data_IF_194607805328
#
_entry.id   IF_194607805328
#
_cell.length_a   1.000
_cell.length_b   1.000
_cell.length_c   1.000
_cell.angle_alpha   90.00
_cell.angle_beta   90.00
_cell.angle_gamma   90.00
#
_symmetry.space_group_name_H-M   'P 1'
#
loop_
_entity.id
_entity.type
_entity.pdbx_description
1 polymer ?
#
# COMPACT_ATOMS: atom_id res chain seq x y z
N UNK A 1 -21.54 10.36 14.52
CA UNK A 1 -20.72 10.38 13.40
C UNK A 1 -21.90 9.25 12.36
N UNK A 2 -21.91 9.91 11.13
CA UNK A 2 -22.45 9.30 10.15
C UNK A 2 -21.90 8.05 9.89
N UNK A 3 -22.22 7.18 9.00
CA UNK A 3 -21.49 6.05 8.43
C UNK A 3 -20.46 6.65 7.22
N UNK A 4 -20.44 7.63 6.47
CA UNK A 4 -19.74 8.11 5.74
C UNK A 4 -18.69 9.21 6.31
N UNK A 5 -18.86 9.48 7.54
CA UNK A 5 -17.34 10.52 8.64
C UNK A 5 -16.77 9.32 9.10
N UNK A 6 -17.50 8.19 9.52
CA UNK A 6 -16.62 6.93 9.90
C UNK A 6 -15.71 6.53 8.69
N UNK A 7 -15.98 5.77 7.98
CA UNK A 7 -15.64 5.97 6.45
C UNK A 7 -14.26 6.39 6.00
N UNK A 8 -14.77 8.06 6.02
CA UNK A 8 -13.29 9.07 5.88
C UNK A 8 -12.37 9.01 6.99
N UNK A 9 -12.87 9.01 8.19
CA UNK A 9 -11.86 8.96 9.35
C UNK A 9 -10.65 7.44 9.53
N UNK A 10 -11.58 6.50 9.27
CA UNK A 10 -10.60 5.46 8.79
C UNK A 10 -9.50 5.23 8.06
N UNK A 11 -9.93 6.03 6.95
CA UNK A 11 -9.18 6.43 5.67
C UNK A 11 -8.35 6.87 6.17
N UNK A 12 -8.62 8.36 6.66
CA UNK A 12 -7.30 9.42 6.66
C UNK A 12 -6.74 8.69 7.31
N UNK A 13 -6.75 7.81 8.77
CA UNK A 13 -5.91 7.02 9.62
C UNK A 13 -4.89 6.14 8.56
N UNK A 14 -5.50 5.25 7.78
CA UNK A 14 -4.64 4.79 6.77
C UNK A 14 -3.60 5.82 5.89
N UNK A 15 -4.25 6.77 5.67
CA UNK A 15 -3.32 7.58 4.57
C UNK A 15 -1.88 8.12 5.80
N UNK A 16 -2.44 8.10 6.63
CA UNK A 16 -1.29 8.61 8.00
C UNK A 16 -0.10 7.58 8.14
N UNK A 17 -0.75 6.62 8.35
CA UNK A 17 0.05 5.66 8.59
C UNK A 17 0.94 5.13 7.35
N UNK A 18 0.23 5.14 6.01
CA UNK A 18 1.33 4.77 4.74
C UNK A 18 1.68 5.86 4.36
N UNK A 19 1.50 7.14 5.19
CA UNK A 19 2.61 8.11 4.04
C UNK A 19 3.93 8.45 5.28
N UNK A 20 3.93 8.05 6.76
CA UNK A 20 5.22 7.15 7.01
C UNK A 20 6.11 5.88 6.91
N UNK A 21 5.09 5.31 6.29
CA UNK A 21 5.45 3.60 5.79
C UNK A 21 7.26 3.91 5.36
N UNK A 22 6.59 4.49 3.79
CA UNK A 22 7.89 4.14 2.56
C UNK A 22 9.25 4.49 3.72
N UNK A 23 9.32 5.70 4.42
CA UNK A 23 10.27 6.29 5.02
C UNK A 23 10.85 5.54 6.30
N UNK A 24 10.02 4.55 6.99
CA UNK A 24 10.35 3.30 8.03
C UNK A 24 10.74 2.44 7.62
N UNK A 25 10.54 2.01 6.37
CA UNK A 25 10.86 0.73 5.43
C UNK A 25 12.36 0.78 5.04
N UNK A 26 12.01 1.95 4.42
CA UNK A 26 13.85 2.51 4.07
C UNK A 26 14.86 2.18 5.16
N UNK A 27 14.80 2.57 6.03
CA UNK A 27 15.54 2.88 7.34
C UNK A 27 15.69 1.31 8.22
N UNK A 28 14.88 0.74 8.10
CA UNK A 28 14.48 -0.75 8.44
C UNK A 28 15.58 -1.30 7.69
N UNK A 29 15.49 -1.46 6.08
CA UNK A 29 15.95 -1.92 5.02
C UNK A 29 18.01 -1.89 5.21
N UNK A 30 17.99 -0.96 6.25
CA UNK A 30 19.57 -0.85 6.03
C UNK A 30 20.02 -1.78 6.95
N UNK A 31 19.53 -2.40 7.85
CA UNK A 31 20.36 -3.71 8.36
C UNK A 31 19.30 -4.74 8.58
N UNK A 32 18.09 -4.56 7.81
CA UNK A 32 17.39 -6.02 8.26
C UNK A 32 16.92 -6.67 6.44
N UNK A 33 16.63 -7.41 6.47
CA UNK A 33 17.02 -8.18 4.92
C UNK A 33 15.15 -7.76 4.88
N UNK A 34 14.44 -7.35 3.44
CA UNK A 34 13.31 -7.48 3.05
C UNK A 34 12.36 -8.68 3.21
N UNK A 35 12.64 -9.74 3.42
CA UNK A 35 11.34 -10.91 3.82
C UNK A 35 11.73 -10.88 5.08
N UNK A 36 12.86 -10.71 6.03
CA UNK A 36 12.35 -10.70 7.46
C UNK A 36 11.64 -9.62 7.77
N UNK A 37 11.55 -7.98 7.26
CA UNK A 37 11.00 -7.22 7.52
C UNK A 37 9.24 -7.42 7.31
N UNK A 38 9.12 -8.30 5.98
CA UNK A 38 7.60 -8.20 5.83
C UNK A 38 7.17 -9.39 6.59
N UNK A 39 7.71 -10.59 6.84
CA UNK A 39 7.59 -11.75 7.84
C UNK A 39 6.92 -10.91 9.52
N UNK A 40 8.01 -10.49 9.99
CA UNK A 40 8.07 -9.46 11.15
C UNK A 40 6.33 -8.97 11.24
N UNK A 41 6.25 -7.53 10.21
CA UNK A 41 5.00 -7.14 9.98
C UNK A 41 3.82 -7.67 9.64
N UNK A 42 3.73 -9.04 9.18
CA UNK A 42 2.65 -10.04 9.01
C UNK A 42 2.39 -10.55 10.35
N UNK A 43 3.62 -11.12 11.29
CA UNK A 43 3.80 -11.91 12.19
C UNK A 43 2.69 -11.06 13.56
N UNK A 44 3.27 -9.93 13.33
CA UNK A 44 2.60 -8.65 14.43
C UNK A 44 1.15 -8.56 14.40
N UNK A 45 0.98 -8.30 13.42
CA UNK A 45 -0.66 -7.91 12.92
C UNK A 45 -1.51 -9.32 12.90
N UNK A 46 -0.83 -10.10 12.22
CA UNK A 46 -1.57 -11.66 12.82
C UNK A 46 -2.02 -12.01 14.52
N UNK A 47 -0.98 -11.60 15.40
CA UNK A 47 -1.14 -11.90 16.24
C UNK A 47 -1.84 -11.23 16.97
N UNK A 48 -1.94 -9.38 16.83
CA UNK A 48 -2.63 -8.75 17.40
C UNK A 48 -4.36 -9.04 16.70
N UNK A 49 -4.50 -9.39 15.69
CA UNK A 49 -5.71 -9.86 15.47
C UNK A 49 -6.05 -11.32 15.87
N UNK A 50 -5.23 -12.31 15.95
CA UNK A 50 -5.44 -13.25 17.16
C UNK A 50 -6.11 -13.40 17.50
N UNK A 51 -4.80 -12.32 18.96
CA UNK A 51 -5.55 -11.93 20.45
C UNK A 51 -6.65 -11.77 19.77
N UNK A 52 -7.26 -10.10 19.39
CA UNK A 52 -8.62 -9.94 19.61
C UNK A 52 -9.20 -11.01 18.82
N UNK A 53 -8.69 -11.92 18.51
CA UNK A 53 -10.53 -12.47 17.89
C UNK A 53 -10.46 -13.87 18.74
N UNK A 54 -9.85 -14.27 19.73
CA UNK A 54 -9.58 -15.30 20.61
C UNK A 54 -10.51 -14.63 21.80
N UNK A 55 -10.20 -13.28 22.13
CA UNK A 55 -11.45 -12.82 23.18
C UNK A 55 -12.87 -12.30 22.40
N UNK A 56 -13.02 -12.51 21.37
CA UNK A 56 -14.42 -11.73 20.98
C UNK A 56 -15.13 -12.58 20.23
N UNK A 57 -14.63 -13.39 19.17
CA UNK A 57 -15.34 -14.37 18.50
C UNK A 57 -13.84 -15.50 18.28
N UNK A 58 -14.01 -16.31 19.19
CA UNK A 58 -13.09 -18.13 18.89
C UNK A 58 -13.48 -18.78 17.96
N UNK A 59 -14.67 -18.77 17.77
CA UNK A 59 -15.55 -19.63 16.28
C UNK A 59 -14.92 -19.40 14.66
N UNK A 60 -14.87 -18.04 14.71
CA UNK A 60 -14.23 -17.66 13.40
C UNK A 60 -12.78 -17.97 13.32
N UNK A 61 -11.96 -18.32 14.01
CA UNK A 61 -10.99 -19.29 13.67
C UNK A 61 -10.68 -20.83 13.04
N UNK A 62 -12.30 -20.88 12.44
CA UNK A 62 -12.79 -21.87 11.75
C UNK A 62 -11.77 -21.35 9.96
N UNK A 63 -11.68 -19.80 9.81
CA UNK A 63 -11.58 -19.84 8.91
C UNK A 63 -9.93 -20.12 8.32
N UNK A 64 -9.33 -20.27 9.43
CA UNK A 64 -7.79 -20.79 9.30
C UNK A 64 -8.07 -22.09 8.47
N UNK A 65 -8.82 -23.03 8.57
CA UNK A 65 -9.21 -24.18 8.63
C UNK A 65 -9.61 -24.49 7.31
N UNK A 66 -10.91 -23.62 6.79
CA UNK A 66 -11.36 -23.67 5.52
C UNK A 66 -11.64 -22.29 4.90
N UNK A 67 -10.57 -21.57 4.50
CA UNK A 67 -10.85 -20.33 3.62
C UNK A 67 -11.43 -21.12 2.26
N UNK A 68 -12.48 -19.60 2.37
CA UNK A 68 -12.04 -19.84 0.80
C UNK A 68 -11.32 -19.09 -0.65
N UNK A 69 -11.55 -20.10 -1.69
CA UNK A 69 -10.58 -19.63 -2.58
C UNK A 69 -10.24 -18.28 -2.42
N UNK A 70 -11.51 -17.22 -2.75
CA UNK A 70 -11.43 -15.88 -2.33
C UNK A 70 -10.03 -15.36 -1.51
N UNK A 71 -10.64 -15.60 -0.38
CA UNK A 71 -9.82 -15.30 0.27
C UNK A 71 -8.17 -16.05 0.57
N UNK A 72 -7.90 -17.11 0.03
CA UNK A 72 -6.67 -17.50 -0.18
C UNK A 72 -5.90 -16.50 -1.42
N UNK A 73 -6.81 -16.37 -2.32
CA UNK A 73 -6.21 -15.31 -3.55
C UNK A 73 -5.80 -13.73 -2.75
N UNK A 74 -6.72 -13.11 -2.16
CA UNK A 74 -6.86 -12.04 -1.33
C UNK A 74 -5.59 -11.99 -0.31
N UNK A 75 -5.62 -13.14 0.59
CA UNK A 75 -4.08 -13.28 1.14
C UNK A 75 -3.10 -13.28 0.79
N UNK A 76 -2.67 -13.87 -0.77
CA UNK A 76 -1.58 -14.15 -1.91
C UNK A 76 -1.32 -12.77 -2.25
N UNK A 77 -2.44 -12.02 -2.81
CA UNK A 77 -1.83 -10.92 -3.57
C UNK A 77 -1.36 -10.01 -2.57
N UNK A 78 -2.14 -9.74 -1.43
CA UNK A 78 -1.79 -8.98 -0.50
C UNK A 78 -0.22 -9.14 0.30
N UNK A 79 0.30 -10.36 0.45
CA UNK A 79 1.69 -11.41 0.28
C UNK A 79 2.74 -10.57 -0.66
N UNK A 80 2.53 -10.41 -1.58
CA UNK A 80 3.03 -10.06 -3.32
C UNK A 80 3.27 -8.75 -2.98
N UNK A 81 1.94 -7.98 -2.89
CA UNK A 81 1.99 -6.26 -2.36
C UNK A 81 2.82 -6.24 -1.57
N UNK A 82 3.35 -6.59 -0.21
CA UNK A 82 4.23 -6.30 0.56
C UNK A 82 5.37 -6.70 0.36
N UNK A 83 5.89 -7.61 -0.28
CA UNK A 83 7.56 -7.73 -0.22
C UNK A 83 7.89 -7.03 -1.70
N UNK A 84 6.84 -6.67 -2.33
CA UNK A 84 6.78 -5.63 -3.73
C UNK A 84 7.07 -4.44 -3.64
N UNK A 85 6.26 -4.14 -2.84
CA UNK A 85 7.06 -2.48 -2.10
C UNK A 85 8.07 -2.64 -1.39
N UNK A 86 8.19 -3.39 -0.37
CA UNK A 86 9.47 -3.49 0.07
C UNK A 86 10.88 -3.34 -0.99
N UNK A 87 10.87 -3.90 -2.07
CA UNK A 87 11.75 -4.24 -2.93
C UNK A 87 11.76 -2.95 -3.51
N UNK A 88 10.46 -2.54 -3.75
CA UNK A 88 10.45 -0.98 -4.73
C UNK A 88 11.18 0.19 -3.84
N UNK A 89 11.34 0.28 -2.25
CA UNK A 89 11.56 1.29 -1.51
C UNK A 89 13.07 0.81 -1.52
N UNK A 90 13.53 -0.45 -1.43
CA UNK A 90 14.74 -0.79 -1.21
C UNK A 90 15.52 -0.73 -2.64
N UNK A 91 15.32 -0.55 -3.59
CA UNK A 91 15.83 -0.64 -5.05
C UNK A 91 15.32 0.72 -5.40
N UNK A 92 14.79 1.81 -4.89
CA UNK A 92 14.29 3.18 -5.64
C UNK A 92 14.57 4.38 -4.34
N UNK A 93 13.67 4.79 -4.19
CA UNK A 93 13.67 5.38 -2.33
C UNK A 93 12.01 6.10 -2.03
N UNK A 94 11.71 6.19 -1.03
CA UNK A 94 10.68 5.87 -0.46
C UNK A 94 9.64 6.77 -1.08
N UNK A 95 9.68 8.23 -1.64
CA UNK A 95 8.85 8.83 -2.83
C UNK A 95 8.66 8.03 -4.18
N UNK A 96 9.57 7.42 -4.85
CA UNK A 96 9.59 6.74 -5.95
C UNK A 96 8.75 5.69 -5.78
N UNK A 97 8.83 5.22 -4.67
CA UNK A 97 8.03 3.70 -4.85
C UNK A 97 6.69 4.23 -4.24
N UNK A 98 6.48 5.32 -3.56
CA UNK A 98 5.31 5.57 -3.17
C UNK A 98 4.17 6.27 -4.58
N UNK A 99 4.63 6.87 -5.26
CA UNK A 99 4.29 7.24 -6.56
C UNK A 99 3.77 5.84 -7.25
N UNK A 100 5.08 4.61 -7.29
CA UNK A 100 4.77 4.15 -8.35
C UNK A 100 3.62 3.09 -7.95
N UNK A 101 3.40 3.09 -6.53
CA UNK A 101 2.09 2.20 -6.30
C UNK A 101 0.46 2.86 -6.02
N UNK A 102 0.84 4.02 -6.79
CA UNK A 102 -0.75 4.90 -6.52
C UNK A 102 -1.04 4.20 -8.05
N UNK A 103 -0.38 3.53 -8.77
CA UNK A 103 -1.08 2.69 -9.89
C UNK A 103 -2.18 1.55 -9.52
N UNK A 104 -2.06 1.24 -8.11
CA UNK A 104 -2.97 0.39 -7.63
C UNK A 104 -4.38 0.82 -7.47
N UNK A 105 -4.83 1.89 -7.25
CA UNK A 105 -5.81 2.87 -7.04
C UNK A 105 -6.51 2.82 -8.64
N UNK A 106 -5.49 3.37 -9.45
CA UNK A 106 -5.91 3.55 -11.12
C UNK A 106 -6.57 2.02 -11.49
N UNK A 107 -5.55 0.82 -11.37
CA UNK A 107 -5.95 -0.73 -11.79
C UNK A 107 -6.81 -1.09 -10.60
N UNK A 108 -7.55 -0.64 -9.65
CA UNK A 108 -8.77 -0.69 -9.22
C UNK A 108 -9.70 -0.59 -9.91
N UNK A 109 -9.65 0.57 -10.50
CA UNK A 109 -11.23 1.11 -11.38
C UNK A 109 -10.92 1.01 -12.45
N UNK A 110 -9.71 0.27 -13.19
CA UNK A 110 -9.74 -0.83 -14.42
C UNK A 110 -10.37 -2.37 -14.23
N UNK A 111 -10.33 -2.13 -12.94
CA UNK A 111 -11.40 -3.83 -12.58
C UNK A 111 -12.45 -3.84 -12.38
N UNK A 112 -12.64 -2.45 -11.70
CA UNK A 112 -14.59 -2.02 -11.60
C UNK A 112 -15.47 -1.99 -13.23
N UNK A 113 -14.48 -1.68 -14.12
CA UNK A 113 -14.44 -1.42 -15.35
C UNK A 113 -15.21 -2.80 -15.98
N UNK A 114 -13.85 -3.64 -16.73
CA UNK A 114 -13.49 -4.88 -16.96
C UNK A 114 -14.84 -6.19 -16.31
N UNK A 115 -14.60 -6.29 -14.79
CA UNK A 115 -15.28 -7.12 -13.92
C UNK A 115 -16.95 -7.16 -13.74
N UNK A 116 -17.03 -5.52 -13.44
CA UNK A 116 -18.36 -4.90 -13.61
C UNK A 116 -18.99 -4.68 -14.23
N UNK A 117 -18.34 -4.19 -15.45
CA UNK A 117 -18.94 -3.62 -17.06
C UNK A 117 -19.31 -2.50 -17.11
N UNK A 118 -18.57 -1.33 -15.97
CA UNK A 118 -18.85 -0.56 -15.84
C UNK A 118 -18.46 0.14 -17.32
N UNK A 119 -19.20 1.20 -17.86
CA UNK A 119 -19.12 2.91 -18.37
C UNK A 119 -18.03 3.49 -18.10
N UNK A 120 -17.19 3.33 -18.95
CA UNK A 120 -15.82 4.38 -18.67
C UNK A 120 -15.83 5.83 -19.34
N UNK A 121 -15.63 6.71 -17.93
CA UNK A 121 -16.27 8.02 -18.80
C UNK A 121 -15.26 9.27 -19.92
N UNK A 122 -15.75 9.84 -20.55
CA UNK A 122 -14.61 10.57 -20.92
C UNK A 122 -13.47 11.11 -20.19
N UNK A 123 -13.86 11.81 -18.55
CA UNK A 123 -13.28 12.27 -17.43
C UNK A 123 -12.35 11.45 -17.20
N UNK A 124 -12.72 10.21 -17.04
CA UNK A 124 -11.40 8.72 -16.42
C UNK A 124 -10.83 8.93 -17.46
N UNK A 125 -10.96 7.58 -18.76
CA UNK A 125 -10.23 8.23 -20.05
C UNK A 125 -8.86 9.44 -20.06
N UNK A 126 -9.08 10.52 -19.98
CA UNK A 126 -8.47 11.54 -19.13
C UNK A 126 -7.68 11.58 -18.32
N UNK A 127 -8.01 11.04 -16.82
CA UNK A 127 -7.58 11.00 -16.06
C UNK A 127 -6.45 9.59 -16.43
N UNK A 128 -6.57 8.46 -16.98
CA UNK A 128 -5.98 7.23 -17.49
C UNK A 128 -4.29 8.22 -17.89
N UNK A 129 -4.63 9.18 -19.06
CA UNK A 129 -3.84 9.34 -20.03
C UNK A 129 -2.82 10.27 -19.44
N UNK A 130 -3.41 11.39 -17.85
CA UNK A 130 -2.76 12.26 -17.44
C UNK A 130 -1.73 11.37 -16.43
N UNK A 131 -2.41 10.14 -15.65
CA UNK A 131 -1.61 9.55 -14.86
C UNK A 131 -1.03 8.52 -15.65
N UNK A 132 -0.44 8.37 -16.72
CA UNK A 132 0.46 7.84 -17.55
C UNK A 132 1.53 8.57 -18.01
N UNK A 133 1.29 9.78 -18.13
CA UNK A 133 2.19 10.75 -18.93
C UNK A 133 2.69 11.41 -17.70
N UNK A 134 1.99 11.33 -16.78
CA UNK A 134 2.88 11.98 -15.07
C UNK A 134 3.34 11.17 -14.43
N UNK A 135 3.49 9.67 -14.76
CA UNK A 135 4.29 8.80 -14.60
C UNK A 135 5.30 8.63 -15.16
N UNK A 136 5.38 8.46 -16.54
CA UNK A 136 6.65 8.28 -17.18
C UNK A 136 7.19 9.78 -17.40
N UNK A 137 6.76 10.61 -17.21
CA UNK A 137 7.87 12.66 -16.67
C UNK A 137 8.70 12.03 -14.96
N UNK A 138 7.89 11.71 -14.42
CA UNK A 138 8.48 11.62 -12.67
C UNK A 138 9.30 10.64 -12.66
N UNK A 139 9.51 9.08 -13.50
CA UNK A 139 9.89 7.92 -13.75
C UNK A 139 11.79 8.56 -14.67
N UNK A 140 10.99 8.99 -15.77
CA UNK A 140 12.17 9.52 -16.34
C UNK A 140 12.89 10.67 -15.94
N UNK A 141 12.35 11.15 -15.00
CA UNK A 141 13.36 12.33 -14.18
C UNK A 141 14.27 11.44 -13.22
N UNK A 142 14.04 10.71 -12.22
CA UNK A 142 14.62 9.65 -11.53
C UNK A 142 15.13 9.01 -12.20
N UNK A 143 14.69 8.26 -13.09
CA UNK A 143 16.26 7.02 -13.67
C UNK A 143 17.16 7.95 -14.29
N UNK A 144 17.22 9.19 -14.66
CA UNK A 144 18.51 9.90 -15.44
C UNK A 144 19.42 10.76 -14.17
N UNK A 145 18.33 10.47 -13.23
CA UNK A 145 19.30 11.31 -11.76
C UNK A 145 19.91 9.57 -10.53
N UNK A 146 20.12 8.63 -11.31
CA UNK A 146 20.69 7.86 -10.68
C UNK A 146 21.92 7.50 -10.94
N UNK A 147 23.04 6.78 -10.42
CA UNK A 147 24.26 7.17 -10.26
C UNK A 147 24.48 6.13 -11.42
N UNK A 148 25.62 6.37 -12.35
CA UNK A 148 26.19 5.23 -13.33
C UNK A 148 26.02 4.39 -13.50
N UNK A 149 25.09 3.19 -13.83
CA UNK A 149 25.12 1.51 -13.95
C UNK A 149 24.00 1.55 -12.50
N UNK A 150 23.38 2.45 -11.76
CA UNK A 150 22.69 1.60 -11.70
C UNK A 150 21.33 1.88 -11.68
N UNK A 151 20.53 2.18 -13.00
CA UNK A 151 19.31 2.43 -13.63
C UNK A 151 18.32 1.01 -14.25
N UNK A 152 19.26 0.00 -14.10
CA UNK A 152 18.97 -1.45 -13.72
C UNK A 152 18.39 -1.58 -12.91
N UNK A 153 19.07 -1.23 -11.94
CA UNK A 153 17.93 -1.78 -10.71
C UNK A 153 17.12 -0.42 -9.92
N UNK A 154 17.28 0.51 -10.54
CA UNK A 154 16.08 1.56 -10.27
C UNK A 154 14.75 1.07 -10.95
N UNK A 155 14.77 0.84 -12.52
CA UNK A 155 13.67 0.53 -12.90
C UNK A 155 13.61 -0.91 -12.67
N UNK A 156 14.32 -1.97 -12.43
CA UNK A 156 14.13 -3.08 -11.94
C UNK A 156 12.70 -3.01 -10.48
N UNK A 157 13.49 -2.10 -9.02
CA UNK A 157 12.72 -1.54 -8.47
C UNK A 157 10.46 -0.99 -8.79
N UNK A 158 11.27 -0.10 -9.84
CA UNK A 158 9.89 0.53 -10.05
C UNK A 158 9.00 -0.73 -10.66
N UNK A 159 9.43 -1.30 -11.61
CA UNK A 159 8.81 -2.59 -12.05
C UNK A 159 8.00 -3.32 -11.26
N UNK A 160 8.83 -3.40 -10.58
CA UNK A 160 8.68 -4.48 -9.10
C UNK A 160 7.10 -4.55 -8.33
N UNK A 161 7.75 -2.88 -8.27
CA UNK A 161 6.20 -2.23 -7.46
C UNK A 161 5.33 -2.32 -8.17
N UNK A 162 5.20 -1.87 -9.39
CA UNK A 162 3.87 -2.04 -10.15
C UNK A 162 2.98 -3.34 -9.92
N UNK A 163 3.61 -4.20 -10.66
CA UNK A 163 3.15 -5.82 -9.86
C UNK A 163 2.69 -5.78 -8.66
N UNK A 164 3.56 -5.60 -7.52
CA UNK A 164 2.35 -5.00 -6.54
C UNK A 164 1.38 -4.28 -5.95
N UNK A 165 1.85 -3.14 -6.83
CA UNK A 165 0.35 -2.20 -7.18
C UNK A 165 -1.05 -3.60 -8.17
N UNK A 166 -0.81 -3.60 -8.86
CA UNK A 166 -1.85 -5.11 -9.22
C UNK A 166 -2.16 -6.16 -8.19
N UNK A 167 -1.00 -6.18 -7.59
CA UNK A 167 -1.51 -7.60 -6.73
C UNK A 167 -2.88 -6.61 -5.40
N UNK A 168 -2.25 -5.13 -5.40
CA UNK A 168 -3.28 -4.42 -4.02
C UNK A 168 -4.13 -4.01 -5.11
N UNK A 169 -4.81 -3.82 -5.91
CA UNK A 169 -5.76 -3.64 -6.49
C UNK A 169 -6.86 -4.96 -6.52
N UNK A 170 -5.72 -6.07 -6.96
CA UNK A 170 -6.60 -7.57 -6.66
C UNK A 170 -7.31 -7.47 -5.13
N UNK A 171 -6.50 -7.74 -4.41
CA UNK A 171 -6.27 -7.60 -3.02
C UNK A 171 -8.21 -6.89 -2.44
N UNK A 172 -7.82 -5.23 -2.96
CA UNK A 172 -8.50 -4.38 -2.21
C UNK A 172 -9.99 -4.54 -3.10
N UNK A 173 -10.12 -4.74 -4.23
CA UNK A 173 -11.64 -5.90 -5.05
C UNK A 173 -12.03 -6.88 -4.02
N UNK A 174 -10.91 -8.16 -3.85
CA UNK A 174 -11.45 -9.29 -3.32
C UNK A 174 -12.56 -8.52 -1.40
N UNK A 175 -11.40 -8.38 -1.18
CA UNK A 175 -11.38 -7.76 0.68
C UNK A 175 -12.96 -6.64 0.38
N UNK A 176 -13.18 -6.22 -0.49
CA UNK A 176 -15.04 -4.99 -1.05
C UNK A 176 -15.69 -6.77 -1.27
N UNK A 177 -15.14 -7.50 -1.77
CA UNK A 177 -16.38 -8.52 -1.74
C UNK A 177 -16.69 -9.47 -1.08
N UNK A 178 -15.58 -9.82 -0.24
CA UNK A 178 -15.63 -10.91 0.94
C UNK A 178 -16.46 -10.13 1.83
N UNK A 179 -16.14 -8.79 2.27
CA UNK A 179 -16.66 -8.21 3.72
C UNK A 179 -18.26 -8.37 3.89
N UNK A 180 -18.79 -8.61 2.84
CA UNK A 180 -20.30 -8.72 3.16
C UNK A 180 -20.48 -10.15 3.51
N UNK A 181 -19.92 -10.75 3.53
CA UNK A 181 -19.92 -12.40 4.12
C UNK A 181 -19.21 -12.44 5.28
N UNK A 182 -17.94 -11.95 5.36
CA UNK A 182 -17.04 -12.20 6.37
C UNK A 182 -17.06 -11.15 7.53
N UNK A 183 -16.61 -11.02 8.69
CA UNK A 183 -16.01 -9.84 9.42
C UNK A 183 -14.90 -9.44 9.01
N UNK A 184 -14.57 -8.17 9.54
CA UNK A 184 -13.38 -7.34 8.76
C UNK A 184 -12.45 -8.61 9.82
N UNK A 185 -12.45 -8.78 11.09
CA UNK A 185 -11.58 -10.18 11.68
C UNK A 185 -11.07 -11.06 11.60
N UNK A 186 -12.19 -12.05 11.30
CA UNK A 186 -12.25 -12.87 10.33
C UNK A 186 -11.31 -12.90 9.18
N UNK A 187 -11.49 -12.25 8.49
CA UNK A 187 -10.61 -12.03 7.14
C UNK A 187 -9.29 -11.75 7.26
N UNK A 188 -9.26 -10.51 8.03
CA UNK A 188 -7.72 -9.84 8.02
C UNK A 188 -7.05 -10.86 9.50
N UNK A 189 -7.37 -12.13 9.90
CA UNK A 189 -6.40 -12.93 10.65
C UNK A 189 -5.80 -14.19 10.02
N UNK A 190 -7.19 -14.72 8.78
CA UNK A 190 -6.46 -15.23 7.34
C UNK A 190 -5.17 -14.39 6.80
N UNK A 191 -5.80 -13.39 6.31
CA UNK A 191 -5.19 -12.49 5.07
C UNK A 191 -3.84 -12.17 5.49
N UNK A 192 -3.56 -11.85 6.91
CA UNK A 192 -1.97 -11.25 7.91
C UNK A 192 -1.47 -12.97 8.13
N UNK A 193 -2.27 -14.34 8.48
CA UNK A 193 -1.58 -15.21 8.35
C UNK A 193 -0.85 -16.30 7.99
N UNK A 194 -1.87 -16.59 6.42
CA UNK A 194 -0.81 -17.13 5.49
C UNK A 194 0.37 -16.58 5.20
N UNK A 195 0.85 -14.99 4.97
CA UNK A 195 1.86 -14.54 4.88
C UNK A 195 2.68 -15.24 6.05
N UNK A 196 2.68 -14.86 6.87
CA UNK A 196 3.63 -15.37 8.01
C UNK A 196 4.08 -16.76 7.68
N UNK A 197 3.47 -17.68 7.44
CA UNK A 197 3.76 -19.21 7.03
C UNK A 197 4.69 -19.35 5.31
N UNK A 198 4.23 -18.21 4.48
CA UNK A 198 4.76 -17.84 3.12
C UNK A 198 6.15 -17.60 3.70
N UNK A 199 6.45 -16.40 4.14
CA UNK A 199 7.51 -15.85 4.39
C UNK A 199 8.84 -16.31 5.12
N UNK A 200 8.36 -17.13 6.45
CA UNK A 200 8.33 -17.69 7.37
C UNK A 200 10.27 -18.72 6.73
N UNK A 201 10.38 -18.79 5.67
CA UNK A 201 11.83 -20.15 4.83
C UNK A 201 12.42 -18.93 5.04
N UNK A 202 12.30 -17.80 4.48
CA UNK A 202 13.58 -16.71 4.15
C UNK A 202 13.93 -15.64 5.41
N UNK A 203 13.18 -15.80 6.31
CA UNK A 203 13.65 -15.16 7.65
C UNK A 203 15.01 -15.48 8.04
N UNK A 204 15.99 -14.16 7.99
CA UNK A 204 16.90 -14.44 8.76
C UNK A 204 16.95 -13.86 10.30
N UNK A 205 17.23 -15.17 10.63
CA UNK A 205 16.91 -14.70 12.13
C UNK A 205 17.79 -14.72 13.00
N UNK A 206 19.45 -14.31 12.42
CA UNK A 206 20.49 -14.04 12.84
C UNK A 206 20.48 -12.53 13.16
N UNK A 207 20.11 -11.43 11.92
CA UNK A 207 19.94 -10.42 11.89
C UNK A 207 18.94 -9.88 12.96
N UNK A 208 18.07 -10.91 13.41
CA UNK A 208 17.03 -10.08 14.48
C UNK A 208 18.03 -10.20 15.88
N UNK A 209 18.69 -10.93 16.11
CA UNK A 209 19.66 -11.27 17.61
C UNK A 209 20.50 -10.16 17.45
N UNK A 210 21.26 -9.20 16.63
CA UNK A 210 21.89 -7.88 17.17
C UNK A 210 21.10 -6.64 16.79
N UNK A 211 19.99 -6.52 16.35
CA UNK A 211 19.64 -5.19 16.35
C UNK A 211 19.36 -4.29 17.59
N UNK A 212 19.75 -3.02 17.36
CA UNK A 212 20.07 -2.17 18.66
C UNK A 212 18.04 -2.40 18.94
N UNK A 213 17.83 -1.37 20.10
CA UNK A 213 16.43 -1.25 20.37
C UNK A 213 16.11 -0.07 19.60
N UNK A 214 16.86 0.61 18.94
CA UNK A 214 16.29 1.75 18.01
C UNK A 214 14.79 0.51 16.49
N UNK A 215 16.11 -0.09 16.14
CA UNK A 215 15.68 -1.26 14.83
C UNK A 215 14.75 -2.21 15.85
N UNK A 216 14.24 -2.31 16.69
CA UNK A 216 13.44 -3.59 17.34
C UNK A 216 11.96 -2.49 17.15
N UNK A 217 12.63 -1.28 17.89
CA UNK A 217 11.02 -0.32 18.14
C UNK A 217 10.76 -0.14 16.29
N UNK A 218 11.16 0.14 15.40
CA UNK A 218 10.98 0.33 14.53
C UNK A 218 9.86 -0.77 13.70
N UNK A 219 11.03 -2.27 13.76
CA UNK A 219 9.98 -3.42 13.69
C UNK A 219 8.52 -3.46 13.96
N UNK A 220 8.06 -3.31 15.24
CA UNK A 220 6.81 -2.83 16.27
C UNK A 220 6.43 -2.07 15.65
N UNK A 221 6.80 -0.89 15.36
CA UNK A 221 6.18 0.42 14.84
C UNK A 221 5.23 -0.16 13.13
N UNK A 222 6.38 -0.85 12.00
CA UNK A 222 6.31 -1.44 11.13
C UNK A 222 5.09 -2.49 11.13
N UNK A 223 5.07 -3.37 12.30
CA UNK A 223 3.87 -4.68 12.42
C UNK A 223 2.95 -3.66 12.87
N UNK A 224 2.88 -2.89 13.92
CA UNK A 224 1.74 -2.30 13.98
C UNK A 224 1.29 -0.97 13.52
N UNK A 225 1.96 -0.73 12.35
CA UNK A 225 1.31 0.36 11.17
C UNK A 225 0.23 -1.34 10.26
N UNK A 226 1.35 -1.93 10.05
CA UNK A 226 0.31 -3.46 9.19
C UNK A 226 -1.16 -3.62 9.79
N UNK A 227 -1.53 -3.66 11.05
CA UNK A 227 -2.49 -4.23 11.89
C UNK A 227 -3.49 -2.78 12.11
N UNK A 228 -2.75 -1.64 12.13
CA UNK A 228 -4.10 -0.35 12.38
C UNK A 228 -4.03 0.18 10.66
N UNK A 229 -3.09 0.03 9.84
CA UNK A 229 -3.69 0.86 8.29
C UNK A 229 -4.44 -0.10 7.79
N UNK A 230 -4.22 -1.90 7.71
CA UNK A 230 -5.06 -2.67 6.99
C UNK A 230 -6.55 -3.21 7.66
N UNK A 231 -6.55 -3.11 9.05
CA UNK A 231 -7.68 -2.85 9.47
C UNK A 231 -8.92 -1.77 9.42
N UNK A 232 -8.31 -0.56 9.44
CA UNK A 232 -8.72 0.93 9.33
C UNK A 232 -9.25 1.33 7.72
N UNK A 233 -8.29 0.37 7.07
CA UNK A 233 -8.61 0.07 5.17
C UNK A 233 -9.89 -0.58 5.20
N UNK A 234 -9.84 -1.50 5.90
CA UNK A 234 -11.20 -2.50 5.94
C UNK A 234 -12.18 -2.31 6.08
N UNK A 235 -12.56 -1.89 7.59
CA UNK A 235 -13.74 -0.76 7.98
C UNK A 235 -13.82 0.67 6.95
N UNK A 236 -13.07 1.02 6.68
CA UNK A 236 -12.87 2.34 5.57
C UNK A 236 -14.02 1.45 4.28
N UNK A 237 -13.30 0.56 3.67
CA UNK A 237 -14.02 -0.24 2.74
C UNK A 237 -15.74 -0.63 3.10
N UNK A 238 -15.91 -1.24 4.46
CA UNK A 238 -17.32 -1.05 4.59
C UNK A 238 -18.33 -0.37 5.01
N UNK A 239 -17.85 0.85 5.11
CA UNK A 239 -18.82 2.13 5.05
C UNK A 239 -18.69 3.06 3.89
N UNK A 240 -17.60 2.75 3.05
CA UNK A 240 -17.13 4.12 1.66
C UNK A 240 -17.29 2.95 0.62
N UNK A 241 -17.72 3.82 -0.76
CA UNK A 241 -17.47 3.22 -1.89
C UNK A 241 -15.97 2.96 -1.86
N UNK A 242 -15.48 1.78 -2.78
CA UNK A 242 -13.99 1.55 -3.02
C UNK A 242 -13.65 3.20 -3.87
N UNK A 243 -14.26 3.48 -4.61
CA UNK A 243 -13.41 4.72 -5.58
C UNK A 243 -13.22 5.99 -4.38
N UNK A 244 -13.85 5.86 -3.09
CA UNK A 244 -14.06 6.82 -2.34
C UNK A 244 -12.67 6.94 -1.33
N UNK A 245 -12.85 5.72 -0.71
CA UNK A 245 -11.51 5.45 -0.11
C UNK A 245 -10.16 5.55 -0.72
N UNK A 246 -10.44 5.03 -2.61
CA UNK A 246 -9.03 5.17 -3.33
C UNK A 246 -8.62 6.81 -3.26
N UNK A 247 -9.32 7.51 -3.81
CA UNK A 247 -9.25 9.25 -3.97
C UNK A 247 -8.53 9.83 -2.90
N UNK A 248 -8.77 9.36 -1.37
CA UNK A 248 -8.47 9.91 -0.27
C UNK A 248 -6.56 9.21 0.23
N UNK A 249 -6.73 7.32 -0.18
CA UNK A 249 -5.47 7.13 -0.73
C UNK A 249 -4.42 7.75 -1.89
N UNK A 250 -4.91 8.08 -2.21
CA UNK A 250 -4.18 8.66 -3.51
C UNK A 250 -3.12 9.77 -2.65
N UNK A 251 -4.01 10.66 -1.66
CA UNK A 251 -3.01 11.72 -1.18
C UNK A 251 -2.14 11.40 -0.38
N UNK A 252 -1.59 9.91 -0.16
CA UNK A 252 -0.55 9.47 0.57
C UNK A 252 0.86 9.95 0.02
N UNK A 253 1.54 10.19 -1.18
CA UNK A 253 2.57 10.31 -1.58
C UNK A 253 2.91 11.85 -1.06
N UNK A 254 1.84 12.59 -0.64
CA UNK A 254 1.99 13.91 -0.26
C UNK A 254 2.58 14.11 1.14
N UNK A 255 2.15 13.22 1.74
CA UNK A 255 2.71 13.04 3.24
C UNK A 255 4.31 12.68 2.90
N UNK A 256 4.10 11.93 2.23
CA UNK A 256 5.84 11.22 2.48
C UNK A 256 6.75 11.88 1.40
N UNK A 257 6.29 12.80 0.34
CA UNK A 257 7.15 13.50 -0.11
C UNK A 257 7.69 15.13 0.93
N UNK A 258 6.53 14.86 1.32
CA UNK A 258 6.59 16.60 2.33
C UNK A 258 7.26 16.05 3.53
N UNK A 259 7.54 14.34 4.26
CA UNK A 259 8.26 14.26 5.01
C UNK A 259 9.88 14.31 5.13
N UNK A 260 9.80 13.68 3.15
CA UNK A 260 11.50 13.48 2.90
C UNK A 260 11.85 14.35 2.60
N UNK A 261 11.02 15.55 2.32
CA UNK A 261 11.45 16.87 1.84
C UNK A 261 11.95 17.47 3.14
N UNK A 262 11.56 17.72 4.36
CA UNK A 262 11.72 17.94 5.57
C UNK A 262 13.14 17.85 5.98
N UNK A 263 12.84 15.76 5.67
CA UNK A 263 14.44 14.92 6.22
C UNK A 263 15.64 15.99 5.64
N UNK A 264 15.31 15.81 3.82
CA UNK A 264 16.83 16.38 3.15
C UNK A 264 16.72 17.59 3.63
N UNK A 265 15.84 18.46 4.06
CA UNK A 265 16.59 20.26 4.12
C UNK A 265 17.34 20.01 5.55
N UNK A 266 16.66 19.09 6.56
CA UNK A 266 17.60 18.80 7.85
C UNK A 266 18.55 18.32 7.75
N UNK A 267 19.28 17.54 6.87
CA UNK A 267 20.32 16.74 6.28
C UNK A 267 20.58 15.78 7.23
N UNK A 268 19.47 15.25 7.72
CA UNK A 268 19.71 14.25 8.69
C UNK A 268 20.39 12.86 7.97
N UNK A 269 21.34 12.20 9.02
CA UNK A 269 22.24 11.38 8.34
C UNK A 269 21.53 10.00 8.61
N UNK A 270 20.75 9.67 9.36
CA UNK A 270 20.39 8.44 9.09
C UNK A 270 19.17 7.78 7.70
N UNK A 271 18.82 8.77 7.21
CA UNK A 271 18.37 8.32 5.54
C UNK A 271 18.85 9.30 4.10
N UNK A 272 19.01 8.37 3.65
CA UNK A 272 19.96 9.01 2.28
C UNK A 272 18.57 10.42 1.61
N UNK A 273 18.77 11.78 1.87
CA UNK A 273 18.04 13.03 0.82
C UNK A 273 17.13 12.50 -0.27
N UNK A 274 16.52 13.01 -0.58
CA UNK A 274 15.89 12.88 -1.53
C UNK A 274 15.64 14.82 -2.53
N UNK A 275 16.27 14.55 -4.21
CA UNK A 275 16.03 15.83 -4.44
C UNK A 275 15.28 15.53 -5.39
N UNK A 276 14.00 16.72 -5.10
CA UNK A 276 13.20 17.10 -6.54
C UNK A 276 12.93 17.81 -7.71
N UNK A 277 13.42 17.74 -8.53
CA UNK A 277 13.38 18.50 -9.65
C UNK A 277 11.58 18.74 -9.85
N UNK A 278 11.94 20.22 -10.30
CA UNK A 278 10.27 20.73 -10.51
C UNK A 278 9.53 20.28 -11.32
N UNK A 279 10.45 19.59 -12.62
CA UNK A 279 9.50 18.83 -13.41
C UNK A 279 9.46 17.33 -13.16
N UNK A 280 10.13 16.71 -11.86
CA UNK A 280 9.42 15.34 -11.24
C UNK A 280 8.18 15.57 -10.39
N UNK A 281 8.34 16.72 -9.63
CA UNK A 281 6.92 17.18 -9.15
C UNK A 281 5.75 17.48 -10.12
N UNK A 282 6.06 18.15 -11.04
CA UNK A 282 5.02 18.13 -11.98
C UNK A 282 4.30 16.80 -12.26
N UNK A 283 5.73 16.03 -13.01
CA UNK A 283 4.89 14.67 -13.16
C UNK A 283 4.48 13.68 -11.86
N UNK A 284 4.60 14.00 -10.72
CA UNK A 284 3.88 13.49 -9.71
C UNK A 284 2.38 13.62 -9.56
N UNK A 285 2.40 15.38 -9.54
CA UNK A 285 1.20 15.86 -9.64
C UNK A 285 -0.07 15.76 -10.50
N UNK A 286 0.97 15.26 -11.75
CA UNK A 286 0.24 14.82 -13.09
C UNK A 286 -0.60 13.27 -12.37
N UNK A 287 0.30 12.26 -12.13
CA UNK A 287 0.08 10.96 -12.69
C UNK A 287 -1.10 11.33 -11.16
N UNK A 288 -0.80 11.57 -9.50
CA UNK A 288 -2.03 11.85 -9.13
C UNK A 288 -3.12 12.10 -9.02
N UNK A 289 -3.43 13.47 -10.13
CA UNK A 289 -4.62 13.79 -10.52
C UNK A 289 -5.11 13.25 -11.82
N UNK A 290 -4.13 12.58 -12.53
CA UNK A 290 -4.77 11.10 -13.35
C UNK A 290 -5.74 10.02 -12.24
N UNK A 291 -4.80 9.59 -11.00
CA UNK A 291 -5.48 8.80 -10.70
C UNK A 291 -7.00 9.40 -9.82
N UNK A 292 -6.92 10.38 -9.22
CA UNK A 292 -8.07 11.29 -8.72
C UNK A 292 -9.55 11.17 -9.59
N UNK A 293 -8.92 11.64 -10.92
CA UNK A 293 -10.17 11.49 -12.18
C UNK A 293 -10.59 10.14 -12.85
N UNK A 294 -9.98 9.34 -12.91
CA UNK A 294 -9.90 8.10 -12.73
C UNK A 294 -10.98 6.99 -11.65
N UNK A 295 -10.71 7.65 -10.20
CA UNK A 295 -11.48 6.87 -9.28
C UNK A 295 -12.88 7.88 -9.26
N UNK A 296 -12.79 9.23 -9.87
CA UNK A 296 -14.19 9.82 -9.63
C UNK A 296 -15.15 9.10 -10.42
N UNK A 297 -16.13 8.50 -9.93
CA UNK A 297 -17.55 8.10 -10.25
C UNK A 297 -18.46 9.68 -10.56
N UNK A 298 -18.94 9.62 -12.03
CA UNK A 298 -19.61 10.42 -12.66
C UNK A 298 -21.45 10.14 -11.49
N UNK A 299 -21.67 11.28 -10.87
CA UNK A 299 -22.42 11.96 -10.31
C UNK A 299 -23.95 10.79 -11.27
N UNK A 300 -24.52 10.24 -11.24
CA UNK A 300 -25.83 10.01 -11.30
C UNK A 300 -26.54 10.75 -11.52
N UNK A 301 -27.04 11.07 -12.96
CA UNK A 301 -28.00 12.46 -13.61
C UNK A 301 -29.35 11.53 -12.95
N UNK A 302 -29.96 12.06 -12.13
CA UNK A 302 -31.26 11.43 -11.79
C UNK A 302 -32.21 11.99 -12.91
N UNK A 303 -32.12 11.06 -13.67
CA UNK A 303 -33.42 11.33 -14.78
C UNK A 303 -34.67 11.71 -14.36
N UNK A 304 -35.38 12.78 -14.42
CA UNK A 304 -36.86 13.00 -13.35
C UNK A 304 -37.54 12.24 -14.78
#
# INVERSE_FOLDING_TARGET
MSNQAKGILYTLITVLMWGVLAIALKIASKEIDSPTIVWFRFSLAFSGMAIWMAIKNPKDFQILYKPSRLILVSSLALAWNYIAFMYGVQFTSPSNAQVAIQSGPVLLAVFGIIFFKERISRIQIAGFLLAILGFWIFYKQHVGAVPMGQEGQYTKGMLITLTGAVAWATYAALQKKLIVNYSVGTLNVFIFGLPVLIFLPFVNFQNLTHLSFGYWALLVFLGANTLISYGYLSLALKYLEAGKVSIIIVLNPIITFTLMGILTWLQVSWIDGEHFSVLSIAGALLALTGAILVVRKKKKTTEI
#
